data_IF_935681459507
#
_entry.id   IF_935681459507
#
_cell.length_a   1.000
_cell.length_b   1.000
_cell.length_c   1.000
_cell.angle_alpha   90.00
_cell.angle_beta   90.00
_cell.angle_gamma   90.00
#
_symmetry.space_group_name_H-M   'P 1'
#
loop_
_entity.id
_entity.type
_entity.pdbx_description
1 polymer ?
#
# COMPACT_ATOMS: atom_id res chain seq x y z
N UNK A 1 33.45 2.30 -14.85
CA UNK A 1 32.43 2.38 -13.84
C UNK A 1 31.69 1.41 -13.54
N UNK A 2 31.55 0.08 -13.14
CA UNK A 2 30.54 -0.72 -13.21
C UNK A 2 29.34 -0.01 -12.59
N UNK A 3 28.24 0.12 -13.04
CA UNK A 3 26.98 0.68 -12.41
C UNK A 3 27.23 -0.43 -11.03
N UNK A 4 26.50 0.31 -10.20
CA UNK A 4 26.53 -0.13 -8.63
C UNK A 4 24.73 -0.69 -8.63
N UNK A 5 25.06 -2.30 -8.93
CA UNK A 5 23.85 -3.30 -8.65
C UNK A 5 23.04 -2.66 -7.58
N UNK A 6 21.91 -1.65 -7.40
CA UNK A 6 21.08 -1.80 -6.08
C UNK A 6 20.47 -3.00 -5.32
N UNK A 7 20.45 -3.42 -4.99
CA UNK A 7 19.46 -4.53 -4.47
C UNK A 7 18.42 -3.77 -3.81
N UNK A 8 17.16 -4.29 -4.29
CA UNK A 8 16.04 -4.27 -3.72
C UNK A 8 15.92 -4.20 -2.12
N UNK A 9 15.88 -3.43 -1.05
CA UNK A 9 15.96 -3.94 0.28
C UNK A 9 14.47 -3.71 0.53
N UNK A 10 14.05 -5.10 1.13
CA UNK A 10 12.83 -5.26 1.74
C UNK A 10 12.71 -4.21 3.25
N UNK A 11 11.76 -2.90 3.77
CA UNK A 11 11.44 -2.43 4.70
C UNK A 11 10.77 -3.02 5.55
N UNK A 12 9.60 -3.90 5.05
CA UNK A 12 8.26 -4.62 6.40
C UNK A 12 7.51 -5.83 5.20
N UNK A 13 7.08 -6.25 5.67
CA UNK A 13 6.18 -6.84 5.14
C UNK A 13 4.96 -6.97 6.35
N UNK A 14 3.38 -7.00 5.58
CA UNK A 14 2.35 -6.77 6.74
C UNK A 14 1.39 -7.44 5.91
N UNK A 15 0.14 -8.28 6.88
CA UNK A 15 -0.54 -9.13 6.53
C UNK A 15 -1.69 -8.33 7.23
N UNK A 16 -3.04 -10.05 7.54
CA UNK A 16 -4.00 -9.23 7.43
C UNK A 16 -4.73 -8.00 7.44
N UNK A 17 -4.73 -7.48 6.61
CA UNK A 17 -5.87 -6.00 6.47
C UNK A 17 -7.28 -6.23 6.73
N UNK A 18 -8.04 -5.85 7.68
CA UNK A 18 -9.38 -5.84 7.77
C UNK A 18 -10.09 -4.42 7.75
N UNK A 19 -11.17 -4.26 7.25
CA UNK A 19 -11.51 -2.47 7.82
C UNK A 19 -12.73 -2.67 7.25
N UNK A 20 -13.38 -1.36 6.59
CA UNK A 20 -14.62 -1.24 5.70
C UNK A 20 -14.64 -0.76 4.76
N UNK A 21 -15.78 -0.43 4.18
CA UNK A 21 -15.76 -0.14 2.46
C UNK A 21 -16.85 0.19 2.16
N UNK A 22 -17.55 1.78 1.68
CA UNK A 22 -18.52 1.77 0.97
C UNK A 22 -18.23 2.12 -0.95
N UNK A 23 -19.25 0.95 -0.92
CA UNK A 23 -19.63 0.70 -2.30
C UNK A 23 -20.68 1.71 -3.17
N UNK A 24 -20.13 2.35 -3.82
CA UNK A 24 -21.72 3.91 -4.25
C UNK A 24 -22.08 3.06 -5.58
N UNK A 25 -23.23 3.19 -5.76
CA UNK A 25 -24.54 2.90 -6.76
C UNK A 25 -24.30 3.55 -7.30
N UNK A 26 -23.38 3.43 -8.28
CA UNK A 26 -23.11 3.66 -9.98
C UNK A 26 -21.93 2.83 -10.26
N UNK A 27 -21.82 2.93 -11.54
CA UNK A 27 -20.76 2.09 -12.69
C UNK A 27 -21.89 0.58 -12.96
N UNK A 28 -21.46 -0.39 -12.93
CA UNK A 28 -21.97 -1.63 -13.06
C UNK A 28 -22.14 -2.30 -11.90
N UNK A 29 -22.14 -1.65 -10.50
CA UNK A 29 -22.98 -2.10 -9.03
C UNK A 29 -24.46 -1.81 -8.97
N UNK A 30 -25.26 -2.86 -8.79
CA UNK A 30 -26.99 -2.63 -8.22
C UNK A 30 -26.94 -1.69 -6.79
N UNK A 31 -28.13 -1.65 -6.62
CA UNK A 31 -28.19 -0.85 -5.47
C UNK A 31 -28.34 -1.62 -4.16
N UNK A 32 -28.55 -3.22 -4.12
CA UNK A 32 -28.24 -4.36 -3.43
C UNK A 32 -26.86 -4.36 -3.19
N UNK A 33 -25.91 -4.42 -4.32
CA UNK A 33 -24.81 -4.49 -3.76
C UNK A 33 -23.65 -3.30 -3.24
N UNK A 34 -24.50 -1.88 -3.48
CA UNK A 34 -24.07 -0.79 -2.66
C UNK A 34 -24.38 -0.67 -1.48
N UNK A 35 -23.22 -0.26 -0.51
CA UNK A 35 -23.49 0.02 0.84
C UNK A 35 -21.69 -0.18 1.33
N UNK A 36 -21.91 0.18 2.90
CA UNK A 36 -21.27 -0.18 3.84
C UNK A 36 -20.62 -1.78 4.08
N UNK A 37 -19.68 -2.72 3.41
CA UNK A 37 -19.46 -3.93 3.83
C UNK A 37 -17.68 -3.90 4.48
N UNK A 38 -17.52 -4.87 4.79
CA UNK A 38 -16.21 -5.33 5.60
C UNK A 38 -15.33 -5.52 4.48
N UNK A 39 -14.03 -5.18 4.13
CA UNK A 39 -13.59 -4.90 3.44
C UNK A 39 -12.11 -5.80 4.15
N UNK A 40 -11.63 -6.61 3.35
CA UNK A 40 -10.22 -7.85 3.66
C UNK A 40 -9.18 -8.42 2.75
N UNK A 41 -8.50 -8.44 2.28
CA UNK A 41 -7.99 -9.01 1.64
C UNK A 41 -6.92 -10.01 1.86
N UNK A 42 -7.86 -11.68 1.98
CA UNK A 42 -7.70 -12.49 2.64
C UNK A 42 -6.26 -13.12 2.17
N UNK A 43 -5.26 -13.66 3.02
CA UNK A 43 -3.72 -13.89 2.41
C UNK A 43 -3.31 -13.10 2.39
N UNK A 44 -3.68 -12.07 1.93
CA UNK A 44 -2.93 -10.68 1.59
C UNK A 44 -1.80 -10.34 2.57
N UNK A 45 -0.61 -10.42 1.61
CA UNK A 45 1.03 -9.75 2.09
C UNK A 45 1.20 -9.11 1.40
N UNK A 46 1.71 -7.88 2.22
CA UNK A 46 2.07 -6.31 1.71
C UNK A 46 3.62 -5.74 1.77
N UNK A 47 4.76 -6.30 1.19
CA UNK A 47 5.97 -5.97 1.29
C UNK A 47 6.20 -4.43 0.77
N UNK A 48 6.76 -3.49 1.50
CA UNK A 48 7.60 -2.86 1.23
C UNK A 48 8.93 -2.74 0.63
N UNK A 49 8.82 -2.16 -0.43
CA UNK A 49 10.48 -2.45 -0.79
C UNK A 49 11.38 -0.96 -1.27
N UNK A 50 12.38 -0.72 -1.06
CA UNK A 50 13.26 0.60 -1.59
C UNK A 50 14.30 0.00 -2.28
N UNK A 51 14.35 0.57 -3.72
CA UNK A 51 15.72 0.40 -4.58
C UNK A 51 15.97 1.34 -5.17
N UNK A 52 15.81 2.74 -4.16
CA UNK A 52 16.85 3.66 -4.72
C UNK A 52 16.56 5.27 -3.06
N UNK A 53 17.08 6.03 -3.52
CA UNK A 53 17.10 7.24 -2.16
C UNK A 53 15.31 7.71 -2.44
N UNK A 54 14.58 7.65 -3.26
CA UNK A 54 12.99 8.14 -3.84
C UNK A 54 12.19 6.74 -4.28
N UNK A 55 12.84 5.62 -4.77
CA UNK A 55 11.91 4.76 -5.00
C UNK A 55 11.69 3.50 -4.55
N UNK A 56 10.58 3.59 -4.73
CA UNK A 56 9.81 2.43 -3.77
C UNK A 56 8.73 1.55 -4.54
N UNK A 57 8.22 0.44 -4.01
CA UNK A 57 7.30 -0.63 -4.54
C UNK A 57 6.47 -0.96 -3.74
N UNK A 58 5.34 -0.81 -3.42
CA UNK A 58 5.07 -2.12 -2.75
C UNK A 58 4.58 -4.02 -3.67
N UNK A 59 5.19 -4.89 -3.25
CA UNK A 59 4.79 -6.30 -3.84
C UNK A 59 3.86 -6.49 -2.57
N UNK A 60 2.09 -7.13 -3.03
CA UNK A 60 1.55 -7.63 -2.78
C UNK A 60 1.02 -8.68 -3.51
N UNK A 61 0.31 -9.83 -2.51
CA UNK A 61 -0.41 -11.10 -2.94
C UNK A 61 -1.01 -10.94 -3.29
N UNK A 62 -2.18 -11.13 -4.00
CA UNK A 62 -3.83 -11.28 -4.49
C UNK A 62 -4.31 -12.66 -3.43
N UNK A 63 -5.32 -12.26 -3.70
CA UNK A 63 -6.35 -13.96 -3.57
C UNK A 63 -6.27 -15.29 -4.33
N UNK A 64 -5.61 -14.86 -5.35
CA UNK A 64 -4.87 -15.79 -6.35
C UNK A 64 -3.42 -16.30 -6.17
N UNK A 65 -3.29 -15.74 -5.13
CA UNK A 65 -1.26 -16.44 -4.66
C UNK A 65 -0.48 -15.93 -5.74
N UNK A 66 -0.76 -14.53 -6.23
CA UNK A 66 0.00 -14.05 -7.28
C UNK A 66 1.02 -13.44 -6.94
N UNK A 67 2.18 -13.12 -7.43
CA UNK A 67 2.98 -11.66 -6.74
C UNK A 67 2.61 -10.45 -7.50
N UNK A 68 2.25 -9.01 -7.17
CA UNK A 68 2.19 -8.42 -8.19
C UNK A 68 3.16 -7.28 -7.36
N UNK A 69 3.31 -6.85 -8.25
CA UNK A 69 4.62 -5.28 -8.16
C UNK A 69 3.89 -3.77 -8.69
N UNK A 70 3.64 -3.09 -7.58
CA UNK A 70 2.52 -1.91 -8.00
C UNK A 70 3.55 -0.89 -8.84
N UNK A 71 4.31 -0.86 -9.15
CA UNK A 71 5.40 -0.34 -10.16
C UNK A 71 5.46 -0.76 -11.71
N UNK A 72 5.29 -2.38 -11.40
CA UNK A 72 5.42 -3.09 -12.89
C UNK A 72 4.16 -3.34 -13.12
N UNK A 73 3.11 -3.06 -12.31
CA UNK A 73 1.32 -3.34 -12.79
C UNK A 73 0.92 -1.69 -13.30
N UNK A 74 2.30 -0.52 -13.60
CA UNK A 74 2.17 1.05 -13.93
C UNK A 74 1.47 1.41 -13.06
N UNK A 75 1.87 1.43 -11.63
CA UNK A 75 1.44 2.79 -10.38
C UNK A 75 2.70 3.48 -10.77
N UNK A 76 2.60 4.57 -10.11
CA UNK A 76 3.55 5.78 -9.47
C UNK A 76 3.35 5.67 -8.25
N UNK A 77 4.38 5.44 -8.03
CA UNK A 77 4.59 5.38 -6.12
C UNK A 77 5.28 6.96 -5.43
N UNK A 78 4.64 7.42 -4.52
CA UNK A 78 4.77 8.90 -3.97
C UNK A 78 4.95 8.58 -2.84
N UNK A 79 6.55 9.25 -2.22
CA UNK A 79 6.61 9.14 -1.23
C UNK A 79 5.82 10.64 0.18
N UNK A 80 5.05 10.24 0.52
CA UNK A 80 4.09 11.46 1.39
C UNK A 80 4.96 12.11 2.38
N UNK A 81 5.42 11.08 3.19
CA UNK A 81 5.81 11.76 4.63
C UNK A 81 6.19 10.40 5.20
N UNK A 82 7.75 10.65 5.79
CA UNK A 82 8.82 9.74 6.25
C UNK A 82 9.17 10.37 7.86
N UNK A 83 9.55 9.44 8.72
CA UNK A 83 10.40 9.68 10.05
C UNK A 83 10.32 8.56 10.92
N UNK A 84 10.90 8.85 11.76
CA UNK A 84 11.78 7.57 12.35
C UNK A 84 10.52 6.81 13.00
N UNK A 85 9.07 7.00 13.14
CA UNK A 85 8.03 6.13 13.36
C UNK A 85 6.89 6.21 12.66
N UNK A 86 6.80 6.71 11.61
CA UNK A 86 5.64 6.07 10.73
C UNK A 86 6.44 6.89 8.92
N UNK A 87 5.80 6.10 7.87
CA UNK A 87 5.87 6.60 6.63
C UNK A 87 4.58 6.66 5.81
N UNK A 88 4.29 7.44 5.16
CA UNK A 88 3.29 6.83 4.40
C UNK A 88 3.39 7.29 2.48
N UNK A 89 2.95 6.66 1.68
CA UNK A 89 3.11 6.52 0.04
C UNK A 89 1.66 6.53 -0.67
N UNK A 90 1.77 7.51 -1.38
CA UNK A 90 0.34 7.20 -2.50
C UNK A 90 0.89 6.31 -3.58
N UNK A 91 0.04 5.29 -4.16
CA UNK A 91 0.20 4.53 -4.75
C UNK A 91 -0.69 5.01 -6.09
N UNK A 92 -0.75 5.45 -7.38
CA UNK A 92 -1.34 5.30 -7.90
C UNK A 92 -1.89 4.97 -9.40
N UNK A 93 -2.56 4.50 -10.04
CA UNK A 93 -2.25 3.54 -10.78
C UNK A 93 -3.55 4.75 -11.80
N UNK A 94 -3.04 5.66 -12.71
CA UNK A 94 -3.41 6.67 -13.62
C UNK A 94 -4.81 5.94 -14.93
N UNK A 95 -4.58 4.90 -15.27
CA UNK A 95 -4.92 4.13 -16.21
C UNK A 95 -6.57 3.54 -15.45
N UNK A 96 -6.32 2.80 -14.23
CA UNK A 96 -7.52 2.39 -13.72
C UNK A 96 -8.20 3.23 -12.85
N UNK A 97 -7.97 4.24 -13.06
CA UNK A 97 -8.69 5.41 -11.81
C UNK A 97 -8.23 5.04 -10.52
N UNK A 98 -7.44 4.53 -9.92
CA UNK A 98 -7.18 3.77 -8.44
C UNK A 98 -6.09 4.55 -7.66
N UNK A 99 -6.34 5.18 -6.66
CA UNK A 99 -5.35 5.74 -5.56
C UNK A 99 -5.55 5.03 -4.30
N UNK A 100 -4.44 4.50 -3.76
CA UNK A 100 -4.21 4.09 -2.60
C UNK A 100 -2.94 4.94 -1.40
N UNK A 101 -3.17 5.10 -0.29
CA UNK A 101 -2.02 5.86 0.48
C UNK A 101 -1.92 4.18 1.55
N UNK A 102 -1.32 3.76 1.55
CA UNK A 102 -0.10 2.85 2.64
C UNK A 102 0.73 3.69 3.51
N UNK A 103 0.45 3.95 5.18
CA UNK A 103 0.83 4.31 5.91
C UNK A 103 1.17 3.14 6.67
N UNK A 104 2.55 3.12 6.91
CA UNK A 104 3.29 2.47 8.13
C UNK A 104 3.72 2.69 9.26
N UNK A 105 3.37 2.50 10.49
CA UNK A 105 3.70 3.46 11.70
C UNK A 105 3.70 1.66 12.97
N UNK A 106 4.54 2.86 13.89
CA UNK A 106 4.98 2.43 15.04
C UNK A 106 3.86 2.70 16.31
N UNK A 107 2.79 2.33 16.84
CA UNK A 107 2.10 2.22 17.51
C UNK A 107 2.99 2.76 19.24
N UNK A 108 2.07 3.60 20.24
CA UNK A 108 2.51 3.35 21.43
C UNK A 108 2.91 2.21 22.10
N UNK A 109 2.31 1.07 21.79
CA UNK A 109 2.51 -0.45 22.56
C UNK A 109 3.91 -0.95 21.86
N UNK A 110 4.21 0.13 21.23
CA UNK A 110 5.54 -0.47 20.17
C UNK A 110 5.18 -2.01 19.29
N UNK A 111 4.24 -2.08 18.73
CA UNK A 111 3.36 -2.63 17.95
C UNK A 111 3.60 -1.74 16.28
N UNK A 112 4.19 -2.94 15.52
CA UNK A 112 4.26 -2.14 14.17
C UNK A 112 3.38 -2.60 13.02
N UNK A 113 2.32 -1.97 12.53
CA UNK A 113 1.23 -2.01 11.94
C UNK A 113 1.04 -0.82 11.03
N UNK A 114 0.14 -1.02 9.32
CA UNK A 114 0.15 -0.35 8.24
C UNK A 114 -1.48 -0.45 8.44
N UNK A 115 -1.68 0.96 7.37
CA UNK A 115 -3.40 1.03 6.93
C UNK A 115 -3.22 1.18 5.20
N UNK A 116 -4.21 1.13 4.84
CA UNK A 116 -4.59 1.37 3.29
C UNK A 116 -6.23 1.61 3.30
N UNK A 117 -5.30 2.89 2.35
CA UNK A 117 -6.91 3.81 2.01
C UNK A 117 -7.27 3.52 0.76
N UNK A 118 -7.97 2.89 0.31
CA UNK A 118 -8.49 2.77 -1.11
C UNK A 118 -9.43 3.79 -1.55
N UNK A 119 -9.04 4.50 -2.34
CA UNK A 119 -9.92 5.26 -3.72
C UNK A 119 -10.11 4.96 -5.07
N UNK A 120 -11.02 3.46 -5.58
CA UNK A 120 -11.17 3.50 -6.94
C UNK A 120 -12.37 4.08 -7.55
N UNK A 121 -12.15 4.65 -8.63
CA UNK A 121 -13.21 5.43 -9.59
C UNK A 121 -13.10 4.51 -11.09
N UNK A 122 -13.45 5.36 -11.88
CA UNK A 122 -13.45 5.09 -12.93
C UNK A 122 -14.91 3.67 -13.64
N UNK A 123 -14.61 3.47 -15.21
CA UNK A 123 -15.88 2.86 -15.31
C UNK A 123 -16.71 1.67 -14.89
N UNK A 124 -15.66 1.04 -13.64
CA UNK A 124 -16.39 -0.28 -13.25
C UNK A 124 -17.05 -0.33 -11.48
N UNK A 125 -16.07 -0.05 -10.47
CA UNK A 125 -16.80 -0.31 -9.26
C UNK A 125 -16.04 1.41 -8.43
N UNK A 126 -16.86 1.84 -8.16
CA UNK A 126 -16.72 3.00 -7.24
C UNK A 126 -16.51 2.33 -5.89
N UNK A 127 -15.27 2.73 -4.91
CA UNK A 127 -15.02 1.92 -3.73
C UNK A 127 -14.11 3.17 -3.12
N UNK A 128 -14.41 2.84 -1.72
CA UNK A 128 -13.64 3.61 -1.10
C UNK A 128 -13.34 2.93 0.37
N UNK A 129 -12.41 2.95 0.48
CA UNK A 129 -12.11 2.06 2.10
C UNK A 129 -11.00 2.22 2.99
N UNK A 130 -10.74 1.71 3.75
CA UNK A 130 -9.36 1.87 4.89
C UNK A 130 -9.82 0.90 5.49
N UNK A 131 -8.45 -0.21 5.80
CA UNK A 131 -7.85 -1.40 6.44
C UNK A 131 -7.12 -0.95 7.17
N UNK A 132 -6.52 -1.64 8.11
CA UNK A 132 -5.58 -1.65 8.81
C UNK A 132 -4.97 -3.33 9.13
N UNK A 133 -3.59 -3.84 9.30
CA UNK A 133 -3.71 -4.70 9.62
C UNK A 133 -1.97 -4.80 10.20
N UNK A 134 -1.37 -5.92 10.38
CA UNK A 134 0.05 -6.15 11.16
C UNK A 134 1.16 -6.05 10.23
N UNK A 135 2.47 -5.69 10.64
CA UNK A 135 3.71 -5.65 9.98
C UNK A 135 4.60 -6.01 11.16
N UNK A 136 5.59 -6.99 10.19
CA UNK A 136 7.25 -7.24 10.45
C UNK A 136 7.70 -6.07 11.02
N UNK A 137 8.39 -6.07 12.19
CA UNK A 137 9.30 -4.92 12.45
C UNK A 137 9.57 -4.04 10.98
N UNK A 138 9.62 -3.02 11.14
CA UNK A 138 9.80 -1.82 10.17
C UNK A 138 11.06 -1.23 10.42
N UNK A 139 11.81 -1.04 9.09
CA UNK A 139 13.40 -0.23 8.65
C UNK A 139 12.95 0.51 8.81
N UNK A 140 11.98 2.25 9.58
CA UNK A 140 12.01 3.46 9.21
C UNK A 140 13.69 3.98 9.09
N UNK A 141 14.80 3.73 9.72
CA UNK A 141 16.39 4.10 8.89
C UNK A 141 16.31 4.00 7.39
N UNK A 142 16.11 2.67 7.42
CA UNK A 142 16.58 2.05 5.52
C UNK A 142 15.40 3.17 4.63
N UNK A 143 13.94 3.43 5.23
CA UNK A 143 13.36 4.23 4.48
C UNK A 143 13.63 5.87 4.14
N UNK A 144 14.60 6.57 5.06
CA UNK A 144 14.97 7.89 5.84
C UNK A 144 16.32 7.98 4.72
N UNK A 145 16.78 6.74 4.57
CA UNK A 145 17.85 6.58 3.67
C UNK A 145 18.23 7.63 2.96
N UNK A 146 19.18 8.85 2.51
CA UNK A 146 19.78 9.59 1.30
C UNK A 146 19.12 10.88 2.09
N UNK A 147 18.07 11.58 3.18
CA UNK A 147 17.38 12.44 3.62
C UNK A 147 18.51 13.23 4.13
N UNK A 148 20.07 13.12 4.51
CA UNK A 148 20.43 13.59 5.43
C UNK A 148 20.82 15.11 4.57
N UNK A 149 20.28 16.15 5.34
CA UNK A 149 20.45 17.80 5.00
C UNK A 149 22.02 17.81 4.75
#
# INVERSE_FOLDING_TARGET
>A
MLPAILFAQQVTTCINPVGHAYFAHMGVLSKEDSDWKIDTVPKGAFTLRKFGKDDFDIIFIDSTARNHSTTQDGAKVFPLRRNETEAAFLIHYHDSGESQIYSFFKENSGAARFSILVSKGGPSIYKSSVMVGDCTPIDFKLMNEGDSQ
#
